data_IF_505599488633
#
_entry.id   IF_505599488633
#
_cell.length_a   1.000
_cell.length_b   1.000
_cell.length_c   1.000
_cell.angle_alpha   90.00
_cell.angle_beta   90.00
_cell.angle_gamma   90.00
#
_symmetry.space_group_name_H-M   'P 1'
#
loop_
_entity.id
_entity.type
_entity.pdbx_description
1 polymer ?
#
# COMPACT_ATOMS: atom_id res chain seq x y z
N UNK A 1 18.63 54.53 43.40
CA UNK A 1 18.61 54.40 41.84
C UNK A 1 18.59 52.14 41.54
N UNK A 2 17.13 52.60 40.51
CA UNK A 2 16.67 51.58 40.41
C UNK A 2 17.90 50.60 39.66
N UNK A 3 17.51 49.34 39.58
CA UNK A 3 18.77 48.28 39.35
C UNK A 3 17.41 47.40 37.93
N UNK A 4 17.80 47.45 37.13
CA UNK A 4 16.87 46.72 35.87
C UNK A 4 17.95 45.36 35.71
N UNK A 5 17.17 44.28 35.83
CA UNK A 5 17.57 42.62 35.80
C UNK A 5 17.21 42.68 34.26
N UNK A 6 17.68 42.29 33.73
CA UNK A 6 17.50 42.15 32.21
C UNK A 6 17.93 40.28 32.09
N UNK A 7 16.86 39.88 32.30
CA UNK A 7 16.60 38.49 32.09
C UNK A 7 17.12 37.64 30.62
N UNK A 8 17.75 37.08 30.41
CA UNK A 8 17.76 35.97 28.77
C UNK A 8 17.11 34.88 28.64
N UNK A 9 15.83 35.38 27.72
CA UNK A 9 15.30 34.36 27.21
C UNK A 9 15.72 33.23 26.44
N UNK A 10 16.13 31.93 26.50
CA UNK A 10 16.64 31.05 26.11
C UNK A 10 15.62 30.46 25.17
N UNK A 11 15.69 30.59 23.81
CA UNK A 11 14.50 29.89 22.73
C UNK A 11 15.20 28.50 22.38
N UNK A 12 14.76 27.35 23.62
CA UNK A 12 14.88 25.96 23.39
C UNK A 12 14.20 25.87 21.86
N UNK A 13 14.75 25.50 20.56
CA UNK A 13 14.86 25.17 19.57
C UNK A 13 14.45 23.38 19.94
N UNK A 14 13.23 23.42 19.40
CA UNK A 14 13.03 21.64 19.37
C UNK A 14 13.21 21.47 17.99
N UNK A 15 14.43 20.55 17.65
CA UNK A 15 14.47 19.53 16.70
C UNK A 15 13.25 18.87 16.22
N UNK A 16 12.33 19.06 15.92
CA UNK A 16 11.35 18.38 14.99
C UNK A 16 12.24 17.36 14.20
N UNK A 17 12.34 16.17 15.02
CA UNK A 17 12.33 14.78 14.19
C UNK A 17 11.46 15.00 12.67
N UNK A 18 12.34 14.67 11.77
CA UNK A 18 11.06 13.71 10.78
C UNK A 18 10.92 12.20 11.41
N UNK A 19 9.62 12.22 11.76
CA UNK A 19 8.90 11.20 12.10
C UNK A 19 8.80 10.20 10.68
N UNK A 20 9.61 9.50 10.09
CA UNK A 20 9.50 8.43 9.22
C UNK A 20 8.52 7.60 10.06
N UNK A 21 6.89 7.57 9.03
CA UNK A 21 6.16 6.85 9.26
C UNK A 21 6.61 4.95 9.17
N UNK A 22 6.52 4.39 10.25
CA UNK A 22 6.38 2.89 10.62
C UNK A 22 5.91 2.31 9.22
N UNK A 23 6.21 1.38 8.79
CA UNK A 23 5.56 0.35 7.49
C UNK A 23 4.30 0.15 7.90
N UNK A 24 3.41 0.30 6.91
CA UNK A 24 2.00 -0.08 6.73
C UNK A 24 1.43 -1.18 6.72
N UNK A 25 2.51 -2.29 6.75
CA UNK A 25 2.36 -3.70 6.91
C UNK A 25 2.32 -4.02 7.67
N UNK A 26 0.98 -5.07 8.21
CA UNK A 26 0.78 -6.05 9.23
C UNK A 26 1.54 -6.47 9.92
N UNK A 27 1.72 -6.13 11.16
CA UNK A 27 3.00 -7.50 12.64
C UNK A 27 2.77 -8.19 12.71
N UNK A 28 1.79 -9.07 12.61
CA UNK A 28 1.15 -10.09 12.90
C UNK A 28 1.95 -11.08 12.39
N UNK A 29 2.65 -12.67 13.16
CA UNK A 29 3.01 -13.82 11.60
C UNK A 29 1.92 -14.09 11.81
N UNK A 30 1.40 -15.20 10.59
CA UNK A 30 2.74 -14.44 9.29
C UNK A 30 2.00 -13.38 8.43
N UNK A 31 1.45 -12.78 8.93
CA UNK A 31 0.72 -11.67 7.70
C UNK A 31 1.83 -10.69 6.82
N UNK A 32 3.08 -10.60 7.18
CA UNK A 32 3.71 -10.08 6.49
C UNK A 32 5.07 -10.60 5.59
N UNK A 33 4.57 -12.15 5.49
CA UNK A 33 5.63 -12.64 4.39
C UNK A 33 4.70 -13.17 3.02
N UNK A 34 5.76 -12.91 2.40
CA UNK A 34 5.64 -13.56 1.32
C UNK A 34 6.49 -14.80 0.47
N UNK A 35 6.66 -15.70 -0.44
CA UNK A 35 6.91 -16.69 -1.04
C UNK A 35 7.25 -16.74 -2.30
N UNK A 36 8.65 -17.17 -2.42
CA UNK A 36 8.35 -17.67 -3.69
C UNK A 36 9.59 -18.96 -4.29
N UNK A 37 9.89 -19.68 -5.26
CA UNK A 37 10.69 -20.78 -5.30
C UNK A 37 12.25 -20.79 -4.76
N UNK A 38 12.39 -19.78 -5.62
CA UNK A 38 13.76 -19.73 -5.72
C UNK A 38 14.20 -18.42 -4.49
N UNK A 39 13.92 -17.89 -4.12
CA UNK A 39 14.12 -17.10 -3.00
C UNK A 39 13.62 -17.22 -1.85
N UNK A 40 12.92 -18.07 -1.66
CA UNK A 40 12.14 -18.10 0.19
C UNK A 40 11.08 -17.40 0.53
N UNK A 41 11.63 -17.38 1.52
CA UNK A 41 10.78 -16.19 2.05
C UNK A 41 11.10 -15.17 2.27
N UNK A 42 9.94 -14.08 2.02
CA UNK A 42 10.48 -12.47 2.02
C UNK A 42 9.32 -11.55 3.20
N UNK A 43 9.82 -11.13 3.75
CA UNK A 43 9.43 -10.34 5.15
C UNK A 43 8.84 -8.78 4.26
N UNK A 44 8.10 -8.03 4.05
CA UNK A 44 7.93 -6.64 3.83
C UNK A 44 7.63 -5.81 4.76
N UNK A 45 8.18 -5.71 5.98
CA UNK A 45 7.47 -5.31 7.27
C UNK A 45 8.98 -4.69 7.90
N UNK A 46 9.49 -5.68 8.23
CA UNK A 46 10.62 -5.51 9.29
C UNK A 46 12.20 -4.41 9.22
N UNK A 47 12.00 -4.13 7.83
CA UNK A 47 13.53 -3.50 7.46
C UNK A 47 13.62 -2.17 8.31
N UNK A 48 14.87 -2.38 8.90
CA UNK A 48 15.27 -1.23 10.11
C UNK A 48 14.04 -0.94 11.15
N UNK A 49 13.73 -2.29 12.16
CA UNK A 49 12.78 -1.98 13.14
C UNK A 49 11.79 -1.62 12.08
N UNK A 50 11.14 -1.28 11.14
CA UNK A 50 9.65 -1.27 10.31
C UNK A 50 10.16 0.68 10.39
N UNK A 51 10.75 1.12 10.07
CA UNK A 51 11.36 2.54 9.86
C UNK A 51 11.25 2.24 8.36
N UNK A 52 11.79 1.66 7.68
CA UNK A 52 12.17 1.34 6.34
C UNK A 52 11.26 -0.21 5.52
N UNK A 53 10.29 -0.46 6.50
CA UNK A 53 9.52 -1.83 5.09
C UNK A 53 9.07 -0.95 4.47
N UNK A 54 8.12 -2.14 3.74
CA UNK A 54 7.19 -1.20 2.75
C UNK A 54 6.11 -0.51 3.49
N UNK A 55 6.11 0.56 2.26
CA UNK A 55 4.37 1.64 2.68
C UNK A 55 4.02 1.40 1.28
N UNK A 56 2.91 1.19 1.79
CA UNK A 56 1.70 0.77 0.48
C UNK A 56 0.88 2.11 0.24
N UNK A 57 1.20 3.11 -0.58
CA UNK A 57 0.89 4.40 -0.73
C UNK A 57 -0.47 3.97 -1.65
N UNK A 58 -1.38 5.22 -1.63
CA UNK A 58 -2.61 4.90 -2.94
C UNK A 58 -2.67 4.80 -4.07
N UNK A 59 -1.18 5.36 -4.68
CA UNK A 59 -0.76 5.15 -6.19
C UNK A 59 1.03 4.80 -6.13
N UNK A 60 1.39 4.65 -5.32
CA UNK A 60 2.83 3.93 -5.28
C UNK A 60 3.20 3.11 -4.17
N UNK A 61 4.18 2.10 -4.32
CA UNK A 61 4.44 1.49 -2.86
C UNK A 61 6.16 2.13 -2.33
N UNK A 62 6.67 2.06 -1.36
CA UNK A 62 8.09 2.56 -1.06
C UNK A 62 8.74 1.80 0.13
N UNK A 63 9.90 1.95 0.48
CA UNK A 63 10.80 0.98 1.43
C UNK A 63 11.08 -0.26 0.87
N UNK A 64 11.50 -1.24 1.75
CA UNK A 64 12.54 -2.04 1.57
C UNK A 64 12.05 -3.78 2.02
N UNK A 65 12.09 -4.98 1.02
CA UNK A 65 11.62 -6.42 1.95
C UNK A 65 12.50 -6.57 1.76
N UNK A 66 13.05 -8.01 3.27
CA UNK A 66 14.15 -8.51 3.12
C UNK A 66 13.91 -9.94 2.67
N UNK A 67 14.29 -10.45 1.58
CA UNK A 67 14.47 -11.80 0.82
C UNK A 67 15.28 -12.77 1.43
N UNK A 68 15.28 -13.83 2.48
CA UNK A 68 16.30 -14.61 3.39
C UNK A 68 17.35 -15.01 2.85
N UNK A 69 17.14 -15.48 0.73
CA UNK A 69 18.02 -16.17 0.36
C UNK A 69 18.73 -14.95 -0.61
N UNK A 70 18.53 -13.81 -0.62
CA UNK A 70 18.76 -12.62 -1.79
C UNK A 70 18.94 -11.49 -1.13
N UNK A 71 18.56 -11.51 -0.05
CA UNK A 71 19.14 -9.58 0.82
C UNK A 71 18.17 -9.13 0.27
N UNK A 72 18.32 -7.81 0.50
CA UNK A 72 17.55 -6.48 0.50
C UNK A 72 16.53 -6.28 -1.00
N UNK A 73 15.56 -6.03 -0.82
CA UNK A 73 15.06 -5.32 -2.07
C UNK A 73 14.17 -4.61 -1.72
N UNK A 74 14.48 -3.08 -2.91
CA UNK A 74 13.51 -1.83 -2.87
C UNK A 74 12.10 -2.40 -3.99
N UNK A 75 11.02 -1.73 -3.31
CA UNK A 75 10.02 -1.58 -4.05
C UNK A 75 9.86 -0.10 -4.84
N UNK A 76 10.69 0.69 -4.36
CA UNK A 76 10.72 2.51 -4.59
C UNK A 76 11.36 3.09 -3.14
N UNK A 77 11.24 4.37 -3.38
CA UNK A 77 11.30 5.50 -2.83
C UNK A 77 10.52 6.54 -1.99
N UNK A 78 9.31 6.21 -2.78
CA UNK A 78 7.93 6.84 -2.15
C UNK A 78 8.16 8.13 -2.94
N UNK A 79 9.15 8.84 -4.16
CA UNK A 79 9.01 10.35 -4.55
C UNK A 79 9.13 9.49 -6.37
N UNK A 80 8.14 9.64 -6.64
CA UNK A 80 7.86 9.23 -8.02
C UNK A 80 8.25 10.58 -8.71
N UNK A 81 9.34 10.97 -9.59
CA UNK A 81 9.91 12.35 -10.49
C UNK A 81 8.49 13.02 -10.77
N UNK A 82 7.56 12.03 -11.41
CA UNK A 82 6.41 13.21 -12.16
C UNK A 82 4.98 12.22 -11.31
N UNK A 83 4.64 12.66 -10.07
CA UNK A 83 3.24 12.16 -9.35
C UNK A 83 2.44 12.01 -10.49
N UNK A 84 1.38 10.83 -10.24
CA UNK A 84 1.43 10.22 -8.94
C UNK A 84 2.53 8.74 -9.36
N UNK A 85 2.92 8.46 -10.32
CA UNK A 85 3.41 7.09 -10.49
C UNK A 85 5.16 7.23 -10.87
N UNK A 86 5.69 6.02 -10.55
CA UNK A 86 6.99 6.13 -10.87
C UNK A 86 7.21 6.07 -12.37
N UNK A 87 7.98 6.36 -13.31
CA UNK A 87 8.06 6.80 -14.63
C UNK A 87 8.67 4.94 -15.02
N UNK A 88 9.36 4.55 -14.37
CA UNK A 88 9.94 3.45 -14.60
C UNK A 88 10.32 3.07 -16.28
N UNK A 89 11.12 4.13 -16.69
CA UNK A 89 11.83 4.63 -18.45
C UNK A 89 13.03 3.82 -18.19
N UNK A 90 14.40 4.29 -17.54
CA UNK A 90 15.39 4.08 -17.34
C UNK A 90 16.09 3.01 -16.08
N UNK A 91 15.37 3.16 -15.04
CA UNK A 91 15.85 3.28 -13.72
C UNK A 91 16.47 4.09 -13.01
N UNK A 92 16.24 5.04 -13.25
CA UNK A 92 16.50 7.12 -12.70
C UNK A 92 15.19 7.31 -11.73
N UNK A 93 14.09 6.81 -12.24
CA UNK A 93 12.73 6.65 -11.05
C UNK A 93 12.16 5.46 -11.68
N UNK A 94 12.13 4.58 -10.52
CA UNK A 94 11.79 3.34 -10.30
C UNK A 94 10.93 2.84 -9.46
N UNK A 95 9.89 1.76 -9.17
CA UNK A 95 9.38 1.35 -8.11
C UNK A 95 8.06 0.30 -8.29
N UNK A 96 7.79 0.12 -7.69
CA UNK A 96 5.78 -0.68 -7.59
C UNK A 96 4.67 0.80 -7.28
N UNK A 97 4.06 0.68 -8.57
CA UNK A 97 2.60 1.62 -9.01
C UNK A 97 1.74 0.75 -8.72
N UNK A 98 0.88 1.44 -8.32
CA UNK A 98 -0.49 1.10 -8.02
C UNK A 98 -1.56 1.60 -8.94
N UNK A 99 -2.49 0.76 -9.52
CA UNK A 99 -3.72 1.79 -10.19
C UNK A 99 -4.83 1.94 -9.65
N UNK A 100 -5.34 2.81 -9.88
CA UNK A 100 -6.95 2.84 -9.01
C UNK A 100 -7.91 1.66 -8.80
N UNK A 101 -7.82 0.41 -9.44
CA UNK A 101 -8.38 -0.63 -9.24
C UNK A 101 -7.34 -1.73 -8.23
N UNK A 102 -6.01 -1.21 -7.93
CA UNK A 102 -5.40 -1.96 -6.44
C UNK A 102 -4.40 -2.91 -7.36
N UNK A 103 -4.16 -2.74 -9.00
CA UNK A 103 -3.52 -3.51 -9.75
C UNK A 103 -1.93 -3.13 -9.18
N UNK A 104 -0.69 -3.97 -9.17
CA UNK A 104 0.66 -3.71 -8.99
C UNK A 104 1.20 -3.34 -10.57
N UNK A 105 1.91 -2.88 -10.56
CA UNK A 105 2.63 -2.57 -11.80
C UNK A 105 4.36 -2.07 -11.78
N UNK A 106 4.81 -1.99 -13.18
CA UNK A 106 6.15 -1.23 -12.86
C UNK A 106 7.65 -2.36 -11.72
N UNK A 107 8.38 -1.88 -11.31
CA UNK A 107 9.70 -2.98 -11.21
C UNK A 107 10.15 -2.63 -9.35
N UNK A 108 10.41 -4.00 -8.67
CA UNK A 108 11.39 -3.76 -7.52
C UNK A 108 12.74 -3.93 -8.40
N UNK A 109 13.53 -3.70 -7.20
CA UNK A 109 15.08 -4.03 -7.64
C UNK A 109 15.77 -4.53 -6.78
N UNK A 110 16.56 -5.72 -6.74
CA UNK A 110 17.20 -6.37 -5.29
C UNK A 110 18.58 -6.57 -6.11
N UNK A 111 19.46 -5.90 -4.57
CA UNK A 111 20.42 -6.02 -5.33
C UNK A 111 21.62 -7.11 -5.49
N UNK A 112 21.25 -8.44 -5.31
CA UNK A 112 21.74 -9.49 -5.83
C UNK A 112 20.88 -10.62 -6.61
N UNK A 113 19.79 -10.06 -7.70
CA UNK A 113 18.85 -10.81 -8.12
C UNK A 113 18.16 -9.95 -8.96
N UNK A 114 18.62 -8.44 -9.08
CA UNK A 114 17.90 -7.30 -10.58
C UNK A 114 16.48 -7.06 -10.17
N UNK A 115 15.98 -6.96 -11.52
CA UNK A 115 15.09 -6.49 -11.63
C UNK A 115 13.60 -7.52 -11.19
N UNK A 116 12.65 -6.88 -10.29
CA UNK A 116 11.27 -8.48 -10.08
C UNK A 116 10.13 -7.17 -11.21
N UNK A 117 9.53 -7.59 -11.97
CA UNK A 117 8.60 -7.12 -12.76
C UNK A 117 6.86 -7.82 -12.13
N UNK A 118 6.23 -6.28 -11.41
CA UNK A 118 5.11 -6.67 -10.40
C UNK A 118 3.70 -6.98 -12.13
N UNK A 119 4.36 -6.34 -13.34
CA UNK A 119 3.12 -6.91 -14.52
C UNK A 119 3.48 -8.31 -14.82
N UNK A 120 4.31 -9.16 -14.71
CA UNK A 120 4.54 -10.38 -14.71
C UNK A 120 3.23 -11.18 -14.20
N UNK A 121 2.65 -11.34 -13.31
CA UNK A 121 1.89 -11.73 -12.59
C UNK A 121 0.49 -12.05 -13.83
N UNK A 122 -0.02 -10.28 -14.51
CA UNK A 122 -1.00 -10.56 -15.52
C UNK A 122 -0.87 -10.78 -17.10
N UNK A 123 0.19 -10.94 -17.16
CA UNK A 123 0.95 -11.79 -18.40
C UNK A 123 0.99 -13.68 -18.26
N UNK A 124 0.43 -13.59 -17.12
CA UNK A 124 1.05 -15.53 -17.16
C UNK A 124 -0.16 -16.26 -17.82
N UNK A 125 -0.19 -17.80 -17.66
CA UNK A 125 -1.69 -18.02 -17.98
C UNK A 125 -2.03 -18.85 -17.14
N UNK A 126 -3.28 -19.15 -16.37
CA UNK A 126 -4.34 -18.02 -16.54
C UNK A 126 -3.66 -17.01 -15.82
N UNK A 127 -3.79 -15.46 -16.07
CA UNK A 127 -3.76 -14.33 -15.57
C UNK A 127 -3.72 -14.55 -14.02
N UNK A 128 -2.72 -14.01 -13.12
CA UNK A 128 -2.85 -13.90 -11.57
C UNK A 128 -1.83 -12.70 -11.31
N UNK A 129 -2.42 -11.18 -11.44
CA UNK A 129 -1.95 -10.13 -11.65
C UNK A 129 -1.60 -9.58 -10.20
N UNK A 130 -0.20 -9.04 -9.98
CA UNK A 130 -0.24 -8.69 -8.79
C UNK A 130 -0.92 -7.48 -8.36
N UNK A 131 -1.89 -7.61 -7.05
CA UNK A 131 -2.78 -6.35 -7.10
C UNK A 131 -2.92 -6.27 -5.12
N UNK A 132 -3.31 -5.02 -4.88
CA UNK A 132 -4.21 -4.98 -3.47
C UNK A 132 -4.78 -5.17 -3.50
N UNK A 133 -5.48 -6.47 -3.21
CA UNK A 133 -6.84 -6.62 -2.84
C UNK A 133 -7.78 -6.22 -1.48
N UNK A 134 -8.42 -5.57 -1.58
CA UNK A 134 -9.50 -5.72 -0.65
C UNK A 134 -10.54 -6.92 -0.52
N UNK A 135 -11.00 -7.20 0.81
CA UNK A 135 -11.39 -8.10 0.79
C UNK A 135 -12.83 -7.76 1.83
N UNK A 136 -13.90 -8.14 1.71
CA UNK A 136 -14.81 -8.46 2.24
C UNK A 136 -15.68 -9.95 1.65
N UNK A 137 -15.30 -10.97 2.85
CA UNK A 137 -16.21 -11.02 4.19
C UNK A 137 -15.43 -11.28 5.46
N UNK A 138 -16.41 -11.56 6.50
CA UNK A 138 -15.69 -11.64 7.64
C UNK A 138 -14.26 -12.82 8.16
N UNK A 139 -13.02 -12.54 8.35
CA UNK A 139 -12.18 -13.34 8.72
C UNK A 139 -10.74 -13.59 7.94
N UNK A 140 -10.79 -12.50 7.25
CA UNK A 140 -9.76 -11.87 6.19
C UNK A 140 -9.20 -10.75 6.43
N UNK A 141 -7.78 -10.25 6.37
CA UNK A 141 -7.55 -9.02 6.61
C UNK A 141 -8.37 -8.07 5.56
N UNK A 142 -8.76 -6.86 5.61
CA UNK A 142 -9.40 -5.78 5.16
C UNK A 142 -8.42 -5.16 3.76
N UNK A 143 -7.41 -5.27 3.31
CA UNK A 143 -6.49 -5.08 2.43
C UNK A 143 -5.30 -6.27 2.84
N UNK A 144 -5.14 -6.99 1.39
CA UNK A 144 -3.97 -7.48 1.27
C UNK A 144 -3.03 -7.52 0.34
N UNK A 145 -2.13 -8.13 -0.36
CA UNK A 145 -1.61 -8.22 -1.21
C UNK A 145 -2.16 -10.01 -2.01
N UNK A 146 -1.81 -10.21 -3.08
CA UNK A 146 -2.38 -11.01 -4.05
C UNK A 146 -1.80 -11.11 -5.35
N UNK A 147 -1.87 -12.41 -6.11
CA UNK A 147 -1.15 -12.67 -6.85
C UNK A 147 0.32 -12.87 -7.51
N UNK A 148 1.35 -12.59 -8.49
CA UNK A 148 2.44 -12.92 -8.70
C UNK A 148 2.59 -11.82 -9.09
N UNK A 149 4.27 -11.59 -8.62
CA UNK A 149 5.73 -10.50 -9.36
C UNK A 149 6.33 -11.97 -10.01
N UNK A 150 7.39 -11.30 -11.06
CA UNK A 150 8.40 -12.15 -11.89
C UNK A 150 9.39 -11.85 -11.62
N UNK A 151 10.75 -11.89 -11.04
CA UNK A 151 12.15 -11.68 -11.33
C UNK A 151 12.86 -12.65 -12.36
N UNK A 152 13.56 -12.17 -12.95
CA UNK A 152 14.36 -12.92 -13.66
C UNK A 152 15.15 -14.12 -13.84
N UNK A 153 15.72 -13.40 -12.46
CA UNK A 153 16.79 -14.59 -12.18
C UNK A 153 16.45 -15.38 -10.52
N UNK A 154 14.73 -15.17 -10.21
CA UNK A 154 14.37 -16.05 -9.00
C UNK A 154 13.14 -16.41 -9.71
N UNK A 155 12.28 -16.75 -10.70
CA UNK A 155 11.27 -16.72 -11.17
C UNK A 155 10.03 -16.31 -10.69
N UNK A 156 8.45 -16.99 -10.60
CA UNK A 156 7.89 -16.35 -9.90
C UNK A 156 7.66 -16.36 -7.81
N UNK A 157 7.53 -14.96 -7.87
CA UNK A 157 7.14 -14.45 -6.04
C UNK A 157 5.77 -14.26 -6.05
N UNK A 158 5.22 -15.33 -5.19
CA UNK A 158 3.79 -15.52 -4.65
C UNK A 158 3.84 -14.24 -3.56
N UNK A 159 2.50 -13.36 -3.79
CA UNK A 159 2.59 -12.20 -2.47
C UNK A 159 0.92 -12.62 -1.91
N UNK A 160 0.93 -13.52 -1.79
CA UNK A 160 -0.56 -14.43 -0.97
C UNK A 160 0.05 -15.91 -1.29
N UNK A 161 0.49 -16.82 -0.35
CA UNK A 161 0.47 -18.28 -0.35
C UNK A 161 -1.01 -18.81 -0.78
N UNK A 162 -0.65 -20.21 -1.43
CA UNK A 162 -1.98 -20.62 -1.43
C UNK A 162 -3.06 -21.06 -0.56
N UNK A 163 -2.11 -21.18 0.31
CA UNK A 163 -2.64 -21.14 2.15
C UNK A 163 -3.22 -20.28 2.69
N UNK A 164 -4.40 -19.75 3.38
CA UNK A 164 -5.19 -18.83 3.78
C UNK A 164 -4.30 -18.34 5.01
N UNK A 165 -2.95 -18.47 5.45
CA UNK A 165 -1.78 -18.08 6.73
C UNK A 165 -1.03 -17.38 6.55
N UNK A 166 -0.95 -17.76 5.07
CA UNK A 166 0.57 -16.42 4.63
C UNK A 166 0.41 -15.92 3.73
N UNK A 167 0.60 -14.13 3.23
CA UNK A 167 0.04 -13.53 3.17
C UNK A 167 0.79 -11.93 3.51
N UNK A 168 0.66 -10.66 2.31
CA UNK A 168 1.63 -9.50 2.98
C UNK A 168 -0.17 -8.75 3.24
N UNK A 169 0.14 -8.33 4.29
CA UNK A 169 -1.68 -7.33 4.97
C UNK A 169 -1.28 -5.96 4.86
N UNK A 170 -1.91 -5.32 4.96
CA UNK A 170 -1.87 -3.64 5.52
C UNK A 170 -2.68 -4.09 6.68
N UNK A 171 -1.70 -3.26 7.76
CA UNK A 171 -2.59 -2.94 9.01
C UNK A 171 -3.60 -2.55 8.97
N UNK A 172 -4.51 -2.39 10.30
CA UNK A 172 -5.88 -2.20 10.34
C UNK A 172 -6.10 -0.63 10.42
N UNK A 173 -4.86 0.08 10.82
CA UNK A 173 -4.75 1.22 11.28
C UNK A 173 -4.87 2.27 9.72
N UNK A 174 -4.10 1.58 8.73
CA UNK A 174 -4.14 1.98 7.63
C UNK A 174 -4.96 1.48 6.45
N UNK A 175 -5.44 0.50 6.87
CA UNK A 175 -6.73 0.01 5.44
C UNK A 175 -8.11 0.85 5.60
N UNK A 176 -8.21 0.94 4.17
CA UNK A 176 -9.54 1.68 4.01
C UNK A 176 -10.57 0.98 4.87
N UNK A 177 -11.82 1.64 5.14
CA UNK A 177 -13.09 1.95 6.08
C UNK A 177 -13.74 1.22 4.82
N UNK A 178 -14.97 0.21 4.82
CA UNK A 178 -15.67 0.49 4.16
C UNK A 178 -16.95 1.96 4.62
N UNK A 179 -16.95 2.52 3.46
CA UNK A 179 -17.76 4.13 3.49
C UNK A 179 -17.22 5.09 3.88
N UNK A 180 -15.88 5.10 4.64
CA UNK A 180 -14.89 6.01 5.29
C UNK A 180 -14.25 6.75 3.82
N UNK A 181 -14.67 7.09 2.84
CA UNK A 181 -14.41 7.57 1.16
C UNK A 181 -13.22 8.75 1.33
N UNK A 182 -13.17 9.63 2.68
CA UNK A 182 -12.74 10.43 2.98
C UNK A 182 -10.86 10.06 4.20
N UNK A 183 -11.04 8.63 4.22
CA UNK A 183 -10.11 7.91 4.94
C UNK A 183 -9.88 8.96 6.21
N UNK A 184 -10.93 9.31 6.85
CA UNK A 184 -10.77 10.38 8.37
C UNK A 184 -10.83 8.83 9.63
N UNK A 185 -10.96 7.61 9.09
CA UNK A 185 -11.30 6.77 10.15
C UNK A 185 -12.60 6.88 10.62
N UNK A 186 -14.06 8.05 10.40
CA UNK A 186 -15.25 8.01 10.44
C UNK A 186 -15.92 8.05 9.41
N UNK A 187 -16.81 6.49 9.16
CA UNK A 187 -17.98 6.47 8.87
C UNK A 187 -19.12 8.07 8.84
N UNK A 188 -19.32 8.90 8.30
CA UNK A 188 -20.11 10.01 8.36
C UNK A 188 -20.22 10.74 7.48
N UNK A 189 -21.14 12.32 7.57
CA UNK A 189 -21.46 12.85 6.47
C UNK A 189 -20.72 13.57 5.93
N UNK A 190 -19.13 13.68 6.19
CA UNK A 190 -18.09 14.09 5.38
C UNK A 190 -17.48 12.82 4.46
N UNK A 191 -17.99 12.33 3.61
CA UNK A 191 -17.98 10.75 3.17
C UNK A 191 -18.53 11.07 2.30
N UNK A 192 -19.79 12.16 2.31
CA UNK A 192 -20.83 11.98 1.18
C UNK A 192 -20.37 12.90 -0.08
N UNK A 193 -19.82 13.77 0.32
CA UNK A 193 -18.70 14.51 -1.15
C UNK A 193 -17.50 13.93 -1.71
N UNK A 194 -16.87 13.26 -1.09
CA UNK A 194 -16.01 12.14 -1.53
C UNK A 194 -16.75 11.18 -2.42
N UNK A 195 -17.75 10.58 -2.22
CA UNK A 195 -18.09 9.60 -3.08
C UNK A 195 -19.29 9.90 -4.33
N UNK A 196 -19.41 11.41 -4.18
CA UNK A 196 -20.32 12.07 -4.94
C UNK A 196 -19.19 11.95 -6.29
N UNK A 197 -17.40 12.99 -5.79
CA UNK A 197 -16.37 13.11 -6.56
C UNK A 197 -16.30 11.96 -7.42
N UNK A 198 -15.71 10.64 -6.86
CA UNK A 198 -15.42 9.24 -7.04
C UNK A 198 -16.63 9.21 -8.40
N UNK A 199 -17.91 8.88 -7.95
CA UNK A 199 -19.08 8.47 -8.76
C UNK A 199 -19.33 9.14 -9.78
N UNK A 200 -18.68 10.35 -9.86
CA UNK A 200 -19.21 11.34 -11.03
C UNK A 200 -17.78 11.32 -11.97
N UNK A 201 -16.60 11.86 -11.52
CA UNK A 201 -14.94 11.45 -12.07
C UNK A 201 -14.36 10.43 -13.15
N UNK A 202 -15.04 9.15 -11.64
CA UNK A 202 -14.81 7.70 -12.47
C UNK A 202 -12.79 7.24 -12.08
N UNK A 203 -12.38 8.70 -11.50
CA UNK A 203 -11.21 8.52 -10.64
C UNK A 203 -10.96 8.67 -9.18
N UNK A 204 -9.49 7.97 -9.27
CA UNK A 204 -9.31 7.48 -7.71
C UNK A 204 -8.07 6.44 -7.27
N UNK A 205 -8.12 6.40 -6.09
CA UNK A 205 -6.72 5.62 -5.83
C UNK A 205 -7.59 4.08 -5.48
N UNK A 206 -6.68 3.44 -5.30
CA UNK A 206 -7.33 1.79 -4.69
C UNK A 206 -8.06 2.08 -3.76
N UNK A 207 -7.22 3.03 -2.87
CA UNK A 207 -7.75 2.85 -1.31
C UNK A 207 -9.13 3.54 -1.25
N UNK A 208 -9.64 4.56 -2.25
CA UNK A 208 -10.74 5.15 -2.89
C UNK A 208 -11.91 4.05 -2.92
N UNK A 209 -11.22 3.08 -3.83
CA UNK A 209 -12.07 2.01 -4.31
C UNK A 209 -12.91 1.41 -3.47
N UNK A 210 -11.78 1.08 -2.83
CA UNK A 210 -11.84 -0.23 -1.46
C UNK A 210 -13.16 0.76 -0.42
N UNK A 211 -13.12 1.84 -0.10
CA UNK A 211 -14.45 2.49 0.80
C UNK A 211 -15.39 2.51 0.14
N UNK A 212 -15.41 3.06 -1.07
CA UNK A 212 -16.44 3.63 -1.99
C UNK A 212 -16.82 2.55 -3.02
N UNK A 213 -16.61 1.35 -3.36
CA UNK A 213 -16.91 0.37 -4.14
C UNK A 213 -18.16 -0.95 -3.21
N UNK A 214 -19.13 -0.45 -3.09
CA UNK A 214 -20.14 -0.92 -2.28
C UNK A 214 -20.95 -2.63 -3.00
N UNK A 215 -21.49 -2.75 -2.25
CA UNK A 215 -22.21 -4.66 -2.97
C UNK A 215 -22.89 -3.80 -4.12
N UNK A 216 -22.37 -4.19 -5.36
CA UNK A 216 -21.96 -5.65 -5.50
C UNK A 216 -20.34 -5.93 -5.65
N UNK A 217 -19.77 -4.93 -5.30
CA UNK A 217 -18.30 -4.81 -4.95
C UNK A 217 -17.55 -5.29 -6.62
N UNK A 218 -17.94 -4.97 -7.64
CA UNK A 218 -17.61 -4.91 -9.27
C UNK A 218 -16.48 -4.37 -9.43
N UNK A 219 -15.81 -3.92 -8.20
CA UNK A 219 -14.11 -3.18 -9.10
C UNK A 219 -14.84 -1.29 -9.62
N UNK A 220 -15.72 -1.25 -9.65
CA UNK A 220 -15.95 -0.01 -9.91
C UNK A 220 -17.35 1.05 -8.84
N UNK A 221 -16.86 2.36 -8.79
CA UNK A 221 -18.15 3.03 -8.13
C UNK A 221 -19.47 3.76 -9.32
N UNK A 222 -19.77 3.17 -9.04
CA UNK A 222 -21.05 3.68 -10.12
C UNK A 222 -22.69 3.83 -8.87
N UNK A 223 -23.67 3.83 -10.19
CA UNK A 223 -24.83 4.01 -9.15
C UNK A 223 -25.42 2.99 -8.56
N UNK A 224 -24.70 1.80 -8.66
CA UNK A 224 -25.29 0.52 -7.99
C UNK A 224 -24.71 0.76 -6.59
N UNK A 225 -23.63 1.60 -6.51
CA UNK A 225 -23.27 1.92 -5.11
C UNK A 225 -23.60 3.06 -3.85
N UNK A 226 -24.93 3.70 -4.80
CA UNK A 226 -25.58 4.74 -4.15
C UNK A 226 -25.99 4.41 -2.90
N UNK A 227 -27.05 3.34 -3.15
CA UNK A 227 -27.87 2.78 -2.58
C UNK A 227 -27.26 1.80 -1.08
N UNK A 228 -26.28 1.09 -1.20
CA UNK A 228 -25.52 0.34 -0.46
C UNK A 228 -24.02 1.63 0.53
N UNK A 229 -24.05 2.60 0.24
CA UNK A 229 -23.41 3.62 0.53
C UNK A 229 -24.32 4.04 1.81
N UNK A 230 -25.25 4.83 1.03
CA UNK A 230 -25.78 5.44 2.03
C UNK A 230 -26.89 4.57 3.19
N UNK A 231 -27.07 3.26 2.85
CA UNK A 231 -27.20 1.94 4.31
C UNK A 231 -25.85 2.29 5.03
N UNK A 232 -24.57 1.79 4.51
CA UNK A 232 -23.99 1.95 5.41
C UNK A 232 -23.13 3.28 6.03
N UNK A 233 -23.76 4.33 6.12
CA UNK A 233 -23.35 6.02 6.19
C UNK A 233 -24.49 5.57 7.67
N UNK A 234 -25.52 5.00 7.58
CA UNK A 234 -26.66 4.95 8.47
C UNK A 234 -26.93 4.19 9.73
N UNK A 235 -25.70 3.50 9.49
CA UNK A 235 -25.62 2.20 10.99
C UNK A 235 -24.22 2.89 11.10
#
# INVERSE_FOLDING_TARGET
MKRILIGSFACVLTAAGVLVAQSNIDDTVPNKHAWGENIGWTNWRDANAALQGVQVGPFVMSGFIWGENVGWITVGDGTPLVPPHYANVDGSDFGVNIDGAGFLHGFAWGENIGWINFDGGAMATPPQPARVLCADPPGLPRARLTGFAWGENVGWINLAELTETHYVALDDASTPIACDVNHDGFVNGLDIQPFINLLLLRGGSWSDLCAGDQPPQDNVIDLADVGPFVACLLN
#
